data_IF_551753699226
#
_entry.id   IF_551753699226
#
_cell.length_a   1.000
_cell.length_b   1.000
_cell.length_c   1.000
_cell.angle_alpha   90.00
_cell.angle_beta   90.00
_cell.angle_gamma   90.00
#
_symmetry.space_group_name_H-M   'P 1'
#
loop_
_entity.id
_entity.type
_entity.pdbx_description
1 polymer ?
#
# COMPACT_ATOMS: atom_id res chain seq x y z
N UNK A 1 34.66 61.98 29.96
CA UNK A 1 33.39 61.96 30.16
C UNK A 1 32.55 61.84 29.07
N UNK A 2 31.88 60.39 29.09
CA UNK A 2 30.74 60.51 28.14
C UNK A 2 30.86 59.62 26.23
N UNK A 3 31.22 58.19 26.95
CA UNK A 3 30.34 57.47 25.74
C UNK A 3 29.01 57.73 25.16
N UNK A 4 29.10 58.10 23.84
CA UNK A 4 27.52 57.12 22.69
C UNK A 4 28.16 57.37 21.67
N UNK A 5 28.20 55.77 20.91
CA UNK A 5 27.01 54.86 20.59
C UNK A 5 26.51 54.67 19.54
N UNK A 6 26.15 54.28 18.44
CA UNK A 6 25.02 54.31 17.56
C UNK A 6 25.25 54.42 16.38
N UNK A 7 25.52 53.31 15.08
CA UNK A 7 24.12 52.68 15.19
C UNK A 7 24.68 51.31 14.29
N UNK A 8 24.54 50.22 15.42
CA UNK A 8 25.09 48.80 14.21
C UNK A 8 23.59 47.96 14.14
N UNK A 9 22.70 48.38 14.01
CA UNK A 9 21.29 47.82 13.94
C UNK A 9 20.62 47.68 12.91
N UNK A 10 21.08 47.67 11.52
CA UNK A 10 20.99 47.20 9.99
C UNK A 10 21.17 45.81 10.05
N UNK A 11 22.38 45.11 9.88
CA UNK A 11 22.93 44.58 9.22
C UNK A 11 22.59 43.27 10.43
N UNK A 12 22.87 42.84 11.61
CA UNK A 12 22.59 41.74 12.59
C UNK A 12 20.77 41.04 12.40
N UNK A 13 19.99 42.04 11.99
CA UNK A 13 18.77 41.68 12.22
C UNK A 13 18.28 40.57 10.57
N UNK A 14 18.95 41.15 9.27
CA UNK A 14 18.85 40.66 8.02
C UNK A 14 19.80 39.63 7.84
N UNK A 15 20.51 39.75 8.69
CA UNK A 15 21.73 38.59 8.49
C UNK A 15 20.88 36.86 9.65
N UNK A 16 19.58 37.37 10.47
CA UNK A 16 19.04 36.40 11.36
C UNK A 16 17.98 35.95 10.66
N UNK A 17 17.86 36.89 9.72
CA UNK A 17 16.43 36.21 8.64
C UNK A 17 16.97 35.34 7.37
N UNK A 18 18.36 35.59 7.29
CA UNK A 18 19.10 34.66 6.24
C UNK A 18 19.66 33.37 6.63
N UNK A 19 19.74 33.31 8.09
CA UNK A 19 20.50 32.36 8.58
C UNK A 19 19.42 31.21 9.65
N UNK A 20 18.11 31.38 9.00
CA UNK A 20 17.22 30.23 8.66
C UNK A 20 16.93 29.82 8.07
N UNK A 21 17.25 29.88 6.91
CA UNK A 21 17.02 28.69 5.66
C UNK A 21 17.96 27.44 5.95
N UNK A 22 17.10 26.34 5.96
CA UNK A 22 17.88 25.07 6.26
C UNK A 22 19.09 24.52 5.46
N UNK A 23 20.16 24.19 5.83
CA UNK A 23 21.46 23.92 4.99
C UNK A 23 21.27 22.44 4.69
N UNK A 24 20.60 21.77 5.21
CA UNK A 24 20.40 20.36 5.44
C UNK A 24 19.22 19.59 4.92
N UNK A 25 18.82 18.51 4.42
CA UNK A 25 18.24 17.66 4.23
C UNK A 25 17.17 17.31 5.93
N UNK A 26 18.17 16.96 6.87
CA UNK A 26 17.63 17.02 8.18
C UNK A 26 16.60 18.02 8.77
N UNK A 27 17.33 19.38 8.31
CA UNK A 27 16.76 20.55 8.53
C UNK A 27 15.46 21.08 7.93
N UNK A 28 15.87 20.73 6.50
CA UNK A 28 14.07 20.84 5.88
C UNK A 28 13.48 20.34 6.47
N UNK A 29 13.23 18.62 6.16
CA UNK A 29 12.55 17.76 7.04
C UNK A 29 12.24 18.17 8.54
N UNK A 30 12.87 18.64 9.59
CA UNK A 30 12.48 19.10 10.81
C UNK A 30 11.70 20.02 10.75
N UNK A 31 11.82 21.25 9.95
CA UNK A 31 10.60 22.42 9.61
C UNK A 31 9.49 21.77 9.25
N UNK A 32 9.57 20.99 7.98
CA UNK A 32 7.67 19.95 7.71
C UNK A 32 7.51 19.63 8.75
N UNK A 33 7.92 18.64 9.73
CA UNK A 33 7.54 17.66 11.29
C UNK A 33 7.07 18.97 11.50
N UNK A 34 7.56 20.42 12.36
CA UNK A 34 7.20 21.49 13.21
C UNK A 34 5.99 21.95 12.93
N UNK A 35 6.33 21.95 11.45
CA UNK A 35 5.17 22.51 10.41
C UNK A 35 3.60 21.78 10.76
N UNK A 36 3.33 20.02 11.40
CA UNK A 36 2.33 19.58 11.87
C UNK A 36 1.04 20.54 12.05
N UNK A 37 1.28 22.03 12.86
CA UNK A 37 -0.33 22.83 12.84
C UNK A 37 -0.25 23.99 12.03
N UNK A 38 0.47 23.57 11.03
CA UNK A 38 0.21 24.49 9.93
C UNK A 38 -0.13 23.70 8.26
N UNK A 39 0.21 22.03 8.46
CA UNK A 39 -0.37 21.25 7.30
C UNK A 39 -0.97 20.07 8.00
N UNK A 40 -1.65 19.76 6.87
CA UNK A 40 -2.99 18.63 7.34
C UNK A 40 -1.70 17.50 7.54
N UNK A 41 -2.24 16.15 8.17
CA UNK A 41 -1.04 15.47 8.51
C UNK A 41 -0.69 14.21 7.36
N UNK A 42 -1.87 14.06 6.08
CA UNK A 42 -1.21 13.78 5.11
C UNK A 42 -0.38 14.33 4.14
N UNK A 43 -0.10 15.52 4.08
CA UNK A 43 0.73 16.29 3.44
C UNK A 43 1.95 16.63 3.92
N UNK A 44 2.23 16.61 5.26
CA UNK A 44 3.42 16.37 6.29
C UNK A 44 3.91 15.15 5.55
N UNK A 45 3.16 13.88 5.65
CA UNK A 45 3.55 12.56 4.58
C UNK A 45 4.08 12.55 3.67
N UNK A 46 3.16 13.15 2.77
CA UNK A 46 3.73 13.12 1.55
C UNK A 46 5.10 13.77 1.14
N UNK A 47 5.48 14.95 1.71
CA UNK A 47 6.41 16.06 1.50
C UNK A 47 7.33 14.84 2.40
N UNK A 48 7.40 14.36 3.32
CA UNK A 48 8.61 13.70 3.90
C UNK A 48 8.82 12.15 3.10
N UNK A 49 8.00 11.61 2.04
CA UNK A 49 8.23 10.20 1.13
C UNK A 49 8.24 11.35 -0.32
N UNK A 50 8.36 12.33 -0.48
CA UNK A 50 9.41 12.85 -1.58
C UNK A 50 11.25 13.57 -1.27
N UNK A 51 10.98 13.24 0.04
CA UNK A 51 12.17 13.98 -0.03
C UNK A 51 12.98 12.32 0.79
N UNK A 52 12.46 11.25 0.81
CA UNK A 52 12.54 10.06 1.45
C UNK A 52 13.03 9.18 -0.26
N UNK A 53 12.55 9.35 -1.14
CA UNK A 53 12.82 8.90 -2.38
C UNK A 53 14.01 8.90 -3.05
N UNK A 54 14.96 9.97 -2.96
CA UNK A 54 16.55 9.74 -2.97
C UNK A 54 17.11 9.10 -2.72
N UNK A 55 17.23 8.49 -1.46
CA UNK A 55 17.60 7.35 -0.55
C UNK A 55 16.81 5.78 -0.75
N UNK A 56 15.87 5.90 -1.16
CA UNK A 56 15.16 4.81 -1.37
C UNK A 56 15.29 3.84 -2.42
N UNK A 57 16.20 2.90 -2.10
CA UNK A 57 16.21 1.63 -3.85
C UNK A 57 15.63 1.02 -4.15
N UNK A 58 15.66 0.38 -5.44
CA UNK A 58 14.37 -0.16 -6.15
C UNK A 58 14.14 -1.36 -5.41
N UNK A 59 14.89 -2.12 -5.16
CA UNK A 59 14.99 -3.46 -4.28
C UNK A 59 14.37 -3.18 -3.28
N UNK A 60 14.20 -1.75 -2.30
CA UNK A 60 12.98 -2.00 -1.39
C UNK A 60 11.60 -1.54 -1.57
N UNK A 61 11.14 -1.35 -3.11
CA UNK A 61 10.12 -0.97 -3.51
C UNK A 61 9.48 -1.95 -4.85
N UNK A 62 10.50 -2.56 -4.95
CA UNK A 62 10.09 -3.46 -5.95
C UNK A 62 9.12 -5.06 -5.85
N UNK A 63 8.06 -5.27 -6.95
CA UNK A 63 7.60 -6.69 -6.62
C UNK A 63 8.43 -7.52 -6.59
N UNK A 64 8.93 -8.53 -5.63
CA UNK A 64 10.19 -9.81 -6.30
C UNK A 64 9.73 -10.79 -7.09
N UNK A 65 10.23 -11.02 -8.04
CA UNK A 65 10.37 -12.49 -8.62
C UNK A 65 8.91 -13.30 -8.30
N UNK A 66 9.40 -13.65 -7.21
CA UNK A 66 8.33 -14.64 -6.66
C UNK A 66 6.99 -14.51 -6.41
N UNK A 67 6.69 -13.07 -6.39
CA UNK A 67 5.44 -12.51 -6.45
C UNK A 67 4.55 -11.67 -7.91
N UNK A 68 5.45 -12.04 -8.60
CA UNK A 68 5.37 -11.60 -10.09
C UNK A 68 4.38 -12.54 -10.69
N UNK A 69 2.73 -11.88 -11.51
CA UNK A 69 2.58 -12.22 -12.36
C UNK A 69 3.13 -11.99 -13.50
N UNK A 70 2.86 -13.18 -14.65
CA UNK A 70 3.93 -13.29 -15.33
C UNK A 70 3.30 -14.08 -16.52
N UNK A 71 3.75 -13.86 -18.09
CA UNK A 71 3.69 -14.78 -18.99
C UNK A 71 4.86 -15.20 -19.63
N UNK A 72 3.99 -16.61 -20.18
CA UNK A 72 5.55 -16.82 -21.25
C UNK A 72 5.36 -16.63 -22.86
N UNK A 73 6.38 -16.80 -23.56
CA UNK A 73 6.44 -16.36 -24.84
C UNK A 73 5.47 -17.46 -25.68
N UNK A 74 5.58 -19.10 -25.13
CA UNK A 74 4.74 -19.41 -26.03
C UNK A 74 3.43 -19.66 -25.24
N UNK A 75 2.71 -19.07 -24.68
CA UNK A 75 1.38 -19.27 -24.12
C UNK A 75 0.25 -19.27 -24.73
N UNK A 76 -0.79 -19.56 -25.13
CA UNK A 76 -1.69 -19.40 -26.53
C UNK A 76 -2.94 -18.63 -25.53
N UNK A 77 -3.78 -17.97 -26.32
CA UNK A 77 -4.24 -16.68 -25.93
C UNK A 77 -5.17 -17.20 -24.77
N UNK A 78 -5.87 -18.37 -24.73
CA UNK A 78 -6.83 -18.47 -23.83
C UNK A 78 -5.98 -18.46 -22.29
N UNK A 79 -5.40 -19.57 -22.09
CA UNK A 79 -4.13 -19.33 -20.79
C UNK A 79 -4.13 -17.52 -20.42
N UNK A 80 -3.48 -17.35 -21.49
CA UNK A 80 -2.97 -15.42 -21.31
C UNK A 80 -4.21 -14.78 -20.90
N UNK A 81 -5.48 -15.05 -21.10
CA UNK A 81 -6.82 -14.35 -20.77
C UNK A 81 -6.66 -14.78 -19.14
N UNK A 82 -6.81 -15.80 -19.18
CA UNK A 82 -7.38 -16.49 -17.57
C UNK A 82 -6.46 -15.81 -16.85
N UNK A 83 -5.11 -15.47 -16.95
CA UNK A 83 -4.26 -14.88 -16.07
C UNK A 83 -4.49 -13.62 -15.97
N UNK A 84 -4.45 -12.66 -16.95
CA UNK A 84 -5.06 -11.47 -17.45
C UNK A 84 -6.78 -10.92 -16.97
N UNK A 85 -7.34 -12.12 -16.54
CA UNK A 85 -9.22 -11.90 -15.71
C UNK A 85 -8.76 -11.81 -14.01
N UNK A 86 -7.30 -12.91 -13.73
CA UNK A 86 -7.49 -12.89 -12.26
C UNK A 86 -6.62 -12.41 -11.55
N UNK A 87 -5.88 -11.63 -12.62
CA UNK A 87 -5.17 -10.64 -11.90
C UNK A 87 -5.47 -8.89 -11.79
N UNK A 88 -6.03 -8.94 -12.89
CA UNK A 88 -6.77 -7.88 -13.21
C UNK A 88 -5.48 -6.28 -13.61
N UNK A 89 -4.36 -6.95 -13.83
CA UNK A 89 -3.11 -6.29 -14.21
C UNK A 89 -2.76 -5.56 -15.92
N UNK A 90 -2.63 -4.33 -15.91
CA UNK A 90 -2.70 -3.73 -17.10
C UNK A 90 -1.50 -4.19 -17.77
N UNK A 91 0.03 -4.70 -17.26
CA UNK A 91 1.06 -4.89 -18.40
C UNK A 91 1.38 -6.17 -17.50
N UNK A 92 2.18 -7.08 -18.13
CA UNK A 92 2.67 -8.45 -17.71
C UNK A 92 4.06 -8.92 -18.30
N UNK A 93 5.18 -8.77 -17.36
CA UNK A 93 6.28 -9.73 -17.81
C UNK A 93 6.00 -10.73 -18.41
N UNK A 94 7.01 -11.08 -20.21
CA UNK A 94 6.89 -11.85 -20.61
C UNK A 94 8.46 -13.26 -20.52
N UNK A 95 8.31 -13.75 -20.05
CA UNK A 95 9.22 -14.02 -19.71
C UNK A 95 9.58 -15.81 -21.02
N UNK A 96 11.20 -16.07 -21.12
CA UNK A 96 11.31 -16.92 -22.17
C UNK A 96 11.56 -18.11 -22.00
N UNK A 97 10.77 -19.22 -22.69
CA UNK A 97 11.18 -20.86 -22.46
C UNK A 97 12.25 -21.17 -22.36
N UNK A 98 12.82 -20.63 -23.36
CA UNK A 98 14.76 -21.11 -23.33
C UNK A 98 15.63 -20.59 -21.89
N UNK A 99 14.79 -19.33 -21.78
CA UNK A 99 15.62 -18.72 -20.46
C UNK A 99 14.51 -18.42 -19.25
N UNK A 100 14.26 -19.17 -18.67
CA UNK A 100 13.34 -19.50 -17.56
C UNK A 100 13.42 -17.72 -16.30
N UNK A 101 14.71 -17.58 -16.23
CA UNK A 101 15.43 -16.34 -15.29
C UNK A 101 15.08 -14.95 -16.22
N UNK A 102 14.74 -14.59 -17.37
CA UNK A 102 15.29 -13.84 -18.39
C UNK A 102 13.40 -13.26 -19.50
N UNK A 103 13.34 -11.97 -18.42
CA UNK A 103 12.01 -11.13 -18.94
C UNK A 103 12.82 -10.80 -20.69
N UNK A 104 12.07 -10.84 -21.54
CA UNK A 104 12.05 -10.85 -23.05
C UNK A 104 11.07 -10.01 -23.52
N UNK A 105 10.32 -9.59 -22.68
CA UNK A 105 8.99 -8.14 -23.03
C UNK A 105 7.94 -8.06 -22.22
N UNK A 106 7.38 -6.72 -22.48
CA UNK A 106 6.09 -6.88 -21.52
C UNK A 106 5.08 -6.82 -22.71
N UNK A 107 4.18 -7.34 -21.91
CA UNK A 107 2.54 -7.34 -22.69
C UNK A 107 1.76 -6.40 -22.27
N UNK A 108 0.72 -6.01 -22.98
CA UNK A 108 -0.33 -4.80 -22.57
C UNK A 108 -1.88 -5.41 -22.53
N UNK A 109 -2.56 -5.93 -21.52
CA UNK A 109 -3.52 -6.47 -21.81
C UNK A 109 -4.55 -5.94 -22.74
N UNK A 110 -4.68 -4.52 -22.79
CA UNK A 110 -5.20 -4.07 -23.67
C UNK A 110 -5.24 -4.38 -24.91
N UNK A 111 -3.46 -4.60 -25.71
CA UNK A 111 -3.30 -5.03 -26.84
C UNK A 111 -3.62 -6.11 -27.41
N UNK A 112 -4.50 -6.98 -26.62
CA UNK A 112 -5.10 -8.51 -26.92
C UNK A 112 -6.68 -7.96 -27.37
N UNK A 113 -7.06 -6.66 -27.04
CA UNK A 113 -8.44 -6.87 -27.24
C UNK A 113 -8.66 -7.24 -28.77
N UNK A 114 -8.31 -6.29 -30.15
CA UNK A 114 -8.79 -6.98 -31.35
C UNK A 114 -8.66 -8.02 -31.51
N UNK A 115 -7.77 -9.03 -30.87
CA UNK A 115 -8.23 -10.69 -30.93
C UNK A 115 -9.33 -10.95 -29.94
N UNK A 116 -10.11 -10.65 -29.80
CA UNK A 116 -11.27 -11.18 -28.57
C UNK A 116 -12.63 -11.04 -29.57
N UNK A 117 -12.28 -10.23 -31.13
CA UNK A 117 -13.31 -10.57 -31.80
C UNK A 117 -13.71 -11.73 -32.57
N UNK A 118 -12.26 -12.46 -32.46
CA UNK A 118 -12.62 -13.19 -33.36
C UNK A 118 -12.38 -14.85 -32.66
N UNK A 119 -13.16 -15.39 -32.71
CA UNK A 119 -12.51 -16.90 -31.30
C UNK A 119 -11.30 -17.42 -32.05
N UNK A 120 -10.86 -17.38 -33.55
CA UNK A 120 -10.49 -18.13 -33.99
C UNK A 120 -9.12 -17.77 -34.31
N UNK A 121 -8.78 -16.27 -34.01
CA UNK A 121 -7.33 -15.67 -33.85
C UNK A 121 -6.65 -15.71 -33.15
N UNK A 122 -5.29 -16.15 -33.85
CA UNK A 122 -4.08 -16.85 -33.46
C UNK A 122 -3.42 -15.51 -33.19
N UNK A 123 -3.16 -15.51 -31.73
CA UNK A 123 -1.78 -14.37 -31.02
C UNK A 123 -1.02 -14.69 -30.98
N UNK A 124 0.49 -14.04 -31.83
CA UNK A 124 1.48 -14.07 -31.51
C UNK A 124 2.15 -13.11 -31.10
N UNK A 125 2.25 -13.74 -29.47
CA UNK A 125 2.39 -12.79 -28.59
C UNK A 125 3.98 -11.83 -28.94
N UNK A 126 4.78 -12.28 -29.43
CA UNK A 126 6.17 -11.64 -29.82
C UNK A 126 6.38 -10.28 -30.65
N UNK A 127 4.90 -10.64 -31.41
CA UNK A 127 4.25 -9.24 -32.11
C UNK A 127 3.97 -8.00 -31.37
N UNK A 128 3.37 -8.32 -30.15
CA UNK A 128 2.82 -7.66 -29.59
C UNK A 128 3.46 -7.03 -28.23
N UNK A 129 4.20 -7.86 -28.01
CA UNK A 129 5.71 -7.83 -26.73
C UNK A 129 6.42 -6.10 -26.91
N UNK A 130 6.63 -5.69 -26.05
CA UNK A 130 7.35 -4.34 -25.83
C UNK A 130 8.29 -4.55 -25.36
N UNK A 131 9.62 -3.67 -25.82
CA UNK A 131 10.85 -3.68 -25.40
C UNK A 131 10.79 -3.75 -23.87
N UNK A 132 11.31 -4.19 -22.72
CA UNK A 132 11.53 -4.19 -21.08
C UNK A 132 12.44 -3.35 -20.83
N UNK A 133 12.46 -2.29 -20.39
CA UNK A 133 13.47 -1.44 -19.57
C UNK A 133 14.06 -2.19 -18.03
N UNK A 134 15.19 -2.52 -18.01
CA UNK A 134 16.33 -2.78 -17.31
C UNK A 134 16.55 -1.84 -16.39
N UNK A 135 16.46 -2.29 -15.03
CA UNK A 135 17.24 -1.16 -13.88
C UNK A 135 17.71 -2.42 -12.87
N UNK A 136 18.96 -1.55 -12.31
CA UNK A 136 19.65 -2.52 -11.45
C UNK A 136 19.03 -2.00 -10.05
N UNK A 137 18.89 -3.59 -9.14
CA UNK A 137 18.05 -3.73 -7.56
C UNK A 137 18.73 -2.20 -6.96
N UNK A 138 19.79 -1.99 -7.36
CA UNK A 138 20.75 -0.90 -6.20
C UNK A 138 20.48 0.94 -6.61
N UNK A 139 19.41 0.55 -8.12
CA UNK A 139 19.01 2.22 -8.35
C UNK A 139 17.99 2.79 -7.37
N UNK A 140 18.11 4.26 -7.86
CA UNK A 140 17.46 5.15 -6.50
C UNK A 140 15.93 5.02 -7.07
N UNK A 141 14.72 4.90 -6.24
CA UNK A 141 13.80 5.09 -6.36
C UNK A 141 13.28 6.24 -7.42
N UNK A 142 14.07 7.56 -7.40
CA UNK A 142 13.72 8.92 -7.35
C UNK A 142 14.64 9.38 -9.09
N UNK A 143 15.40 8.50 -9.78
CA UNK A 143 15.84 8.37 -10.79
C UNK A 143 14.88 7.42 -12.23
N UNK A 144 14.84 6.34 -11.39
CA UNK A 144 13.61 5.58 -11.67
C UNK A 144 12.03 6.31 -12.05
N UNK A 145 11.70 6.60 -11.37
CA UNK A 145 10.58 7.57 -11.33
C UNK A 145 10.83 8.35 -12.88
N UNK A 146 11.79 9.45 -12.35
CA UNK A 146 12.24 9.95 -14.07
C UNK A 146 12.00 9.23 -15.40
N UNK A 147 12.89 8.42 -15.08
CA UNK A 147 12.87 7.75 -16.17
C UNK A 147 12.28 7.16 -17.00
N UNK A 148 10.56 6.36 -16.22
CA UNK A 148 9.67 5.92 -16.46
C UNK A 148 8.68 6.87 -16.56
N UNK A 149 8.69 8.07 -16.29
CA UNK A 149 7.91 9.34 -16.69
C UNK A 149 8.50 9.83 -18.41
N UNK A 150 9.87 9.89 -18.37
CA UNK A 150 10.46 10.39 -19.74
C UNK A 150 10.10 9.64 -21.16
N UNK A 151 10.49 8.18 -20.56
CA UNK A 151 10.16 7.26 -21.46
C UNK A 151 9.06 6.53 -21.86
N UNK A 152 7.36 7.34 -20.94
CA UNK A 152 6.39 7.34 -21.09
C UNK A 152 6.08 5.51 -20.90
N UNK A 153 6.72 4.84 -20.07
CA UNK A 153 6.46 3.65 -19.60
C UNK A 153 6.33 3.32 -18.02
N UNK A 154 5.06 2.12 -17.46
CA UNK A 154 5.02 2.68 -16.10
C UNK A 154 5.49 1.27 -15.73
N UNK A 155 5.97 0.21 -16.08
CA UNK A 155 7.03 -0.79 -15.64
C UNK A 155 8.72 -1.07 -16.08
N UNK A 156 9.07 -1.37 -15.33
CA UNK A 156 10.91 -1.74 -15.40
C UNK A 156 10.56 -3.01 -14.95
N UNK A 157 11.84 -3.64 -15.44
CA UNK A 157 12.42 -5.17 -14.66
C UNK A 157 13.43 -4.89 -13.96
N UNK A 158 13.51 -5.34 -12.86
CA UNK A 158 14.53 -5.35 -11.60
C UNK A 158 15.61 -6.53 -11.91
N UNK A 159 16.77 -6.54 -12.08
CA UNK A 159 17.90 -7.47 -12.39
C UNK A 159 18.99 -7.11 -11.55
N UNK A 160 19.81 -8.29 -10.81
CA UNK A 160 20.78 -8.26 -9.67
C UNK A 160 21.85 -8.54 -10.80
N UNK A 161 22.98 -8.47 -9.93
CA UNK A 161 24.45 -8.20 -10.60
C UNK A 161 24.62 -9.54 -11.78
N UNK A 162 23.69 -10.49 -11.93
CA UNK A 162 24.37 -11.59 -12.98
C UNK A 162 23.39 -11.57 -13.76
N UNK A 163 22.66 -10.48 -14.29
CA UNK A 163 21.65 -10.35 -15.61
C UNK A 163 20.17 -10.79 -14.86
N UNK A 164 20.19 -11.90 -14.04
CA UNK A 164 18.62 -12.18 -13.78
C UNK A 164 18.05 -11.28 -13.53
N UNK A 165 16.54 -11.87 -13.59
CA UNK A 165 15.60 -10.95 -13.09
C UNK A 165 15.33 -11.47 -11.31
N UNK A 166 15.23 -10.12 -10.81
CA UNK A 166 15.13 -10.30 -9.58
C UNK A 166 13.34 -9.97 -8.96
N UNK A 167 12.89 -9.24 -10.20
CA UNK A 167 11.35 -8.00 -9.77
C UNK A 167 11.27 -7.60 -10.87
N UNK A 168 10.13 -6.86 -10.79
CA UNK A 168 9.37 -5.58 -11.30
C UNK A 168 9.14 -4.23 -10.65
N UNK A 169 9.02 -2.84 -11.13
CA UNK A 169 8.71 -2.34 -10.74
C UNK A 169 7.62 -1.54 -11.46
N UNK A 170 6.65 -0.92 -10.71
CA UNK A 170 5.93 0.23 -11.46
C UNK A 170 6.00 1.53 -11.29
N UNK A 171 5.33 2.33 -11.64
CA UNK A 171 5.31 3.68 -11.52
C UNK A 171 4.55 4.14 -10.47
N UNK A 172 3.08 3.35 -10.10
CA UNK A 172 2.53 3.66 -8.88
C UNK A 172 3.26 2.96 -7.93
N UNK A 173 4.00 1.29 -8.16
CA UNK A 173 4.98 1.44 -6.65
C UNK A 173 6.03 2.69 -6.07
N UNK A 174 6.34 3.53 -6.88
CA UNK A 174 7.08 4.35 -6.40
C UNK A 174 6.45 5.83 -6.01
N UNK A 175 5.49 5.64 -6.50
CA UNK A 175 4.36 7.01 -6.11
C UNK A 175 3.50 6.50 -4.71
N UNK A 176 3.58 5.56 -4.69
CA UNK A 176 2.84 4.71 -3.38
C UNK A 176 4.16 5.16 -2.02
N UNK A 177 5.50 5.42 -2.41
CA UNK A 177 6.10 5.83 -1.34
C UNK A 177 5.86 7.28 -0.72
N UNK A 178 5.54 8.01 -2.05
CA UNK A 178 4.81 9.68 -1.57
C UNK A 178 3.76 9.55 -1.06
N UNK A 179 3.00 9.01 -1.61
CA UNK A 179 1.27 8.93 -1.29
C UNK A 179 0.99 8.08 -0.29
N UNK A 180 1.77 7.55 0.37
CA UNK A 180 1.10 5.98 1.13
C UNK A 180 0.37 4.67 0.22
N UNK A 181 0.04 4.07 0.32
CA UNK A 181 -1.01 3.57 0.00
C UNK A 181 -2.56 3.67 -0.56
N UNK A 182 -2.53 4.24 -2.21
CA UNK A 182 -3.25 4.50 -2.82
C UNK A 182 -4.72 3.68 -2.80
N UNK A 183 -5.82 3.84 -2.27
CA UNK A 183 -6.86 2.84 -2.26
C UNK A 183 -7.58 3.50 -3.76
N UNK A 184 -7.37 1.93 -3.95
CA UNK A 184 -8.21 1.68 -5.85
C UNK A 184 -9.45 2.39 -5.36
N UNK A 185 -9.89 2.24 -6.90
CA UNK A 185 -11.15 2.77 -7.13
C UNK A 185 -11.76 0.96 -6.76
N UNK A 186 -11.03 -0.20 -6.77
CA UNK A 186 -11.67 -1.47 -6.56
C UNK A 186 -11.74 -1.66 -5.15
N UNK A 187 -10.51 -1.06 -4.19
CA UNK A 187 -10.56 -1.15 -2.55
C UNK A 187 -11.27 -0.94 -2.08
N UNK A 188 -12.15 0.33 -2.93
CA UNK A 188 -13.15 1.30 -1.83
C UNK A 188 -14.83 0.90 -2.55
N UNK A 189 -14.65 -0.35 -2.61
CA UNK A 189 -16.54 -0.96 -2.62
C UNK A 189 -16.99 -1.25 -1.00
N UNK A 190 -16.16 -1.97 -0.21
CA UNK A 190 -16.51 -2.75 0.64
C UNK A 190 -15.77 -2.91 2.10
N UNK A 191 -14.63 -1.90 2.66
CA UNK A 191 -13.94 -2.24 3.75
C UNK A 191 -14.07 -0.82 4.71
N UNK A 192 -15.08 0.53 4.31
CA UNK A 192 -15.85 1.36 5.49
C UNK A 192 -17.26 0.34 5.60
N UNK A 193 -17.95 -0.13 4.53
CA UNK A 193 -19.00 -0.80 4.93
C UNK A 193 -19.39 -2.17 5.40
N UNK A 194 -18.15 -2.45 5.69
CA UNK A 194 -18.36 -4.29 5.83
C UNK A 194 -17.53 -4.41 7.98
N UNK A 195 -17.26 -2.92 8.38
CA UNK A 195 -16.76 -3.19 9.50
C UNK A 195 -17.89 -4.07 10.76
N UNK A 196 -19.03 -4.07 10.26
CA UNK A 196 -20.44 -4.61 10.84
C UNK A 196 -21.23 -4.82 10.30
N UNK A 197 -21.41 -6.00 10.20
CA UNK A 197 -22.91 -6.32 9.08
C UNK A 197 -23.92 -7.20 10.21
N UNK A 198 -25.03 -7.31 9.49
CA UNK A 198 -25.97 -8.08 10.29
C UNK A 198 -25.59 -9.54 9.66
N UNK A 199 -26.01 -10.07 10.90
CA UNK A 199 -25.55 -11.83 10.89
C UNK A 199 -26.79 -12.47 10.41
N UNK A 200 -27.11 -12.68 9.10
CA UNK A 200 -27.92 -13.05 8.51
C UNK A 200 -28.53 -14.62 8.61
N UNK A 201 -27.45 -15.79 9.20
CA UNK A 201 -27.40 -16.75 9.42
C UNK A 201 -28.27 -16.79 11.18
N UNK A 202 -28.59 -15.98 11.38
CA UNK A 202 -29.07 -15.76 13.24
C UNK A 202 -30.75 -15.88 13.10
N UNK A 203 -31.83 -16.56 13.38
CA UNK A 203 -32.84 -16.27 13.55
C UNK A 203 -33.16 -14.84 14.81
N UNK A 204 -32.33 -14.13 15.25
CA UNK A 204 -32.55 -12.82 16.00
C UNK A 204 -31.72 -11.44 15.41
N UNK A 205 -32.16 -10.15 15.55
CA UNK A 205 -32.06 -9.14 14.82
C UNK A 205 -30.66 -8.38 15.35
N UNK A 206 -30.86 -8.98 16.45
CA UNK A 206 -29.36 -8.45 17.76
C UNK A 206 -28.42 -9.60 17.64
N UNK A 207 -27.84 -10.05 15.96
CA UNK A 207 -26.92 -10.52 15.63
C UNK A 207 -25.89 -9.47 14.94
N UNK A 208 -25.03 -9.53 15.04
CA UNK A 208 -24.02 -8.68 14.12
C UNK A 208 -22.72 -9.85 13.58
N UNK A 209 -21.69 -9.72 12.63
CA UNK A 209 -20.46 -9.89 12.16
C UNK A 209 -19.61 -8.56 11.91
N UNK A 210 -18.44 -8.94 13.47
CA UNK A 210 -17.60 -7.65 13.13
C UNK A 210 -16.33 -8.01 13.18
N UNK A 211 -15.61 -7.23 12.03
CA UNK A 211 -14.45 -7.61 11.92
C UNK A 211 -12.97 -6.86 13.07
N UNK A 212 -11.84 -7.93 13.33
CA UNK A 212 -11.68 -7.47 14.63
C UNK A 212 -11.12 -6.10 14.56
N UNK A 213 -10.97 -5.46 13.18
CA UNK A 213 -9.89 -4.42 13.13
C UNK A 213 -10.54 -3.20 13.30
N UNK A 214 -11.77 -3.45 13.58
CA UNK A 214 -13.14 -2.56 13.73
C UNK A 214 -12.88 -1.51 14.79
N UNK A 215 -13.36 -0.41 14.24
CA UNK A 215 -12.55 0.83 15.97
C UNK A 215 -13.58 0.79 17.10
N UNK A 216 -13.11 0.73 18.28
CA UNK A 216 -14.30 0.57 19.51
C UNK A 216 -15.33 1.62 19.08
N UNK A 217 -14.52 2.99 19.23
CA UNK A 217 -15.31 4.57 18.97
C UNK A 217 -16.62 3.98 17.85
N UNK A 218 -16.08 3.36 16.31
CA UNK A 218 -17.11 3.41 15.19
C UNK A 218 -18.26 2.37 15.97
N UNK A 219 -18.07 1.32 16.30
CA UNK A 219 -18.60 -0.32 17.26
C UNK A 219 -19.58 0.56 17.96
N UNK A 220 -19.11 1.63 18.83
CA UNK A 220 -20.05 2.39 19.94
C UNK A 220 -21.24 3.41 18.65
N UNK A 221 -20.82 3.76 18.17
CA UNK A 221 -21.67 4.89 17.56
C UNK A 221 -22.59 3.97 16.45
N UNK A 222 -22.29 2.83 16.00
CA UNK A 222 -23.19 2.16 14.67
C UNK A 222 -24.24 1.21 15.61
N UNK A 223 -23.53 0.40 16.82
CA UNK A 223 -24.64 -0.51 17.72
C UNK A 223 -25.03 0.08 19.00
N UNK A 224 -24.62 1.56 18.80
CA UNK A 224 -24.83 2.31 20.75
C UNK A 224 -24.41 1.05 21.81
N UNK A 225 -23.47 0.85 21.72
CA UNK A 225 -22.14 0.73 22.75
C UNK A 225 -21.16 1.57 23.21
N UNK A 226 -21.23 1.13 24.50
CA UNK A 226 -20.03 2.32 25.68
C UNK A 226 -19.19 1.70 26.07
N UNK A 227 -18.13 0.98 25.19
CA UNK A 227 -16.96 0.40 25.18
C UNK A 227 -15.69 1.44 25.60
N UNK A 228 -14.64 1.03 26.17
CA UNK A 228 -13.66 1.83 26.34
C UNK A 228 -12.47 1.81 25.44
N UNK A 229 -12.02 2.87 25.15
CA UNK A 229 -10.71 2.99 23.66
C UNK A 229 -9.64 3.71 24.42
N UNK A 230 -9.40 3.13 25.78
CA UNK A 230 -8.30 4.03 26.45
C UNK A 230 -7.13 3.47 26.38
N UNK A 231 -7.08 1.99 26.45
CA UNK A 231 -6.04 1.08 26.19
C UNK A 231 -5.60 0.39 24.88
N UNK A 232 -6.73 0.33 24.36
CA UNK A 232 -7.15 -0.29 23.00
C UNK A 232 -7.84 0.40 21.97
N UNK A 233 -7.70 0.10 20.58
CA UNK A 233 -8.16 1.25 19.94
C UNK A 233 -9.28 0.39 19.04
N UNK A 234 -9.43 -0.91 18.98
CA UNK A 234 -10.06 -1.78 18.13
C UNK A 234 -10.66 -2.93 18.93
N UNK A 235 -12.31 -3.38 18.52
CA UNK A 235 -12.77 -4.37 19.35
C UNK A 235 -11.79 -5.77 19.46
N UNK A 236 -11.41 -5.84 18.02
CA UNK A 236 -10.47 -7.06 18.41
C UNK A 236 -9.26 -7.13 19.86
N UNK A 237 -8.38 -6.02 19.75
CA UNK A 237 -7.99 -5.34 20.90
C UNK A 237 -8.45 -5.65 22.36
N UNK A 238 -9.93 -4.98 22.28
CA UNK A 238 -10.25 -5.26 23.77
C UNK A 238 -11.04 -6.80 24.19
N UNK A 239 -11.22 -7.62 22.77
CA UNK A 239 -11.83 -8.91 23.48
C UNK A 239 -10.16 -9.71 23.59
N UNK A 240 -8.94 -9.63 22.87
CA UNK A 240 -7.81 -10.29 23.63
C UNK A 240 -7.23 -9.07 25.03
N UNK A 241 -7.81 -8.51 25.45
CA UNK A 241 -7.35 -7.75 26.03
C UNK A 241 -8.25 -8.60 27.67
N UNK A 242 -9.15 -9.50 26.97
CA UNK A 242 -10.33 -9.47 28.38
C UNK A 242 -9.83 -10.86 28.21
N UNK A 243 -9.70 -11.82 27.51
CA UNK A 243 -9.05 -13.19 27.12
C UNK A 243 -7.38 -13.39 27.65
N UNK A 244 -7.16 -12.54 27.91
CA UNK A 244 -5.93 -12.77 28.38
C UNK A 244 -4.53 -13.47 27.70
N UNK A 245 -3.91 -14.45 28.15
CA UNK A 245 -2.92 -15.27 27.65
C UNK A 245 -3.63 -16.33 27.46
N UNK A 246 -4.04 -17.40 26.29
CA UNK A 246 -4.78 -18.30 25.88
C UNK A 246 -4.13 -18.79 24.39
N UNK A 247 -4.35 -20.28 23.95
CA UNK A 247 -4.03 -21.01 22.87
C UNK A 247 -5.29 -20.82 22.44
N UNK A 248 -5.77 -21.59 21.41
CA UNK A 248 -6.95 -21.76 20.42
C UNK A 248 -8.30 -20.69 20.41
N UNK A 249 -7.86 -19.41 19.93
CA UNK A 249 -8.67 -18.42 20.14
C UNK A 249 -10.16 -18.58 19.56
N UNK A 250 -9.98 -19.23 18.23
CA UNK A 250 -11.36 -20.00 17.82
C UNK A 250 -12.52 -20.27 18.20
N UNK A 251 -13.61 -20.08 18.54
CA UNK A 251 -14.83 -19.96 19.33
C UNK A 251 -14.84 -20.06 20.46
N UNK A 252 -13.96 -18.97 20.83
CA UNK A 252 -14.02 -18.39 22.12
C UNK A 252 -15.72 -17.69 22.26
N UNK A 253 -15.80 -17.67 23.45
CA UNK A 253 -17.45 -16.85 23.63
C UNK A 253 -16.91 -16.08 25.00
N UNK A 254 -17.06 -14.34 24.68
CA UNK A 254 -16.63 -13.11 26.03
C UNK A 254 -17.68 -12.84 26.15
N UNK A 255 -18.37 -12.35 27.35
CA UNK A 255 -18.89 -11.74 28.00
C UNK A 255 -18.98 -10.20 28.58
N UNK A 256 -19.30 -8.81 27.80
CA UNK A 256 -18.95 -7.53 28.24
C UNK A 256 -20.40 -7.14 28.70
N UNK A 257 -20.48 -6.45 29.62
CA UNK A 257 -21.66 -5.48 29.86
C UNK A 257 -23.38 -7.05 29.24
N UNK A 258 -23.91 -6.18 28.48
CA UNK A 258 -25.57 -6.87 27.48
C UNK A 258 -24.80 -7.28 26.11
N UNK A 259 -23.58 -7.29 26.34
CA UNK A 259 -22.79 -8.08 24.85
C UNK A 259 -22.15 -9.38 24.93
N UNK A 260 -22.60 -10.24 24.14
CA UNK A 260 -21.81 -11.69 24.18
C UNK A 260 -20.72 -11.71 22.78
N UNK A 261 -20.02 -12.02 22.56
CA UNK A 261 -19.00 -12.38 21.73
C UNK A 261 -18.32 -13.27 21.61
N UNK A 262 -18.60 -13.73 19.83
CA UNK A 262 -17.83 -15.27 19.71
C UNK A 262 -16.70 -14.86 18.54
N UNK A 263 -15.84 -15.49 19.01
CA UNK A 263 -14.72 -15.61 17.81
C UNK A 263 -15.03 -16.18 16.88
N UNK A 264 -15.58 -16.12 15.60
CA UNK A 264 -15.45 -16.75 14.50
C UNK A 264 -14.33 -17.28 13.88
N UNK A 265 -13.52 -16.35 13.41
CA UNK A 265 -12.26 -16.79 12.92
C UNK A 265 -11.07 -15.88 13.54
N UNK A 266 -9.86 -16.47 13.76
CA UNK A 266 -8.88 -16.50 14.59
C UNK A 266 -7.71 -17.05 13.89
N UNK A 267 -6.82 -16.44 13.98
CA UNK A 267 -5.32 -16.99 13.66
C UNK A 267 -4.50 -17.40 15.02
N UNK A 268 -3.52 -18.20 15.40
CA UNK A 268 -2.62 -18.26 16.38
C UNK A 268 -2.70 -17.37 17.48
N UNK A 269 -2.71 -16.01 17.22
CA UNK A 269 -2.48 -14.80 17.64
C UNK A 269 -3.14 -13.43 17.38
N UNK A 270 -4.01 -13.86 16.62
CA UNK A 270 -4.99 -12.56 15.48
C UNK A 270 -6.43 -13.01 15.89
N UNK A 271 -7.29 -12.14 16.17
CA UNK A 271 -8.56 -12.36 15.77
C UNK A 271 -8.76 -12.12 14.46
N UNK A 272 -9.81 -12.56 13.60
CA UNK A 272 -10.11 -12.11 12.45
C UNK A 272 -11.37 -11.62 12.09
N UNK A 273 -12.59 -12.46 12.82
CA UNK A 273 -13.76 -12.64 12.61
C UNK A 273 -14.46 -12.30 14.20
N UNK A 274 -15.40 -11.83 14.77
CA UNK A 274 -16.08 -11.46 15.77
C UNK A 274 -17.96 -11.47 15.29
N UNK A 275 -18.46 -12.61 16.01
CA UNK A 275 -20.16 -12.22 16.19
C UNK A 275 -20.40 -11.84 17.53
N UNK A 276 -20.70 -10.61 17.39
CA UNK A 276 -21.54 -9.90 18.49
C UNK A 276 -22.96 -9.96 18.32
N UNK A 277 -23.25 -10.26 19.95
CA UNK A 277 -24.45 -10.63 20.27
C UNK A 277 -25.34 -9.79 21.37
N UNK A 278 -26.50 -9.07 21.07
CA UNK A 278 -26.86 -8.08 22.01
C UNK A 278 -28.08 -8.61 22.93
N UNK A 279 -27.56 -9.29 24.42
CA UNK A 279 -28.99 -9.52 25.21
C UNK A 279 -30.20 -9.23 25.64
#
# INVERSE_FOLDING_TARGET
MQEESGTSWGMRGLRKWLGTAPETRDELLKIVQDSRRLLEPDTVAMLEGIFDLPATKIREVMTPRTSMVSLQEDDELLDILDVLIESAHSRFPVFSTDQPDNVIGILLAKDLLPFLKDRDSKVNVHSLMRQPIFVPESARSDQVLRMLKNTQTHIAIVIDEYGSTSGLVTLEDILEEIVGEIEDEHDNVDEEANFIVPDQTSDSSNTWLVQALTPIEHFNNVLNAEFSDDEVETVGGLLLQEIGLVSDLQGQVIELGDWEFTIVEADVRTIHLIRAVRK
#
